data_IF_183549785771
#
_entry.id   IF_183549785771
#
_cell.length_a   1.000
_cell.length_b   1.000
_cell.length_c   1.000
_cell.angle_alpha   90.00
_cell.angle_beta   90.00
_cell.angle_gamma   90.00
#
_symmetry.space_group_name_H-M   'P 1'
#
loop_
_entity.id
_entity.type
_entity.pdbx_description
1 polymer ?
#
# COMPACT_ATOMS: atom_id res chain seq x y z
N UNK A 1 12.67 21.92 0.52
CA UNK A 1 12.24 20.70 -0.66
C UNK A 1 11.42 19.95 -0.49
N UNK A 2 10.01 20.14 -0.44
CA UNK A 2 9.24 19.37 -0.43
C UNK A 2 8.45 18.27 -1.36
N UNK A 3 9.56 17.70 -2.25
CA UNK A 3 9.09 17.33 -3.56
C UNK A 3 8.34 16.05 -3.28
N UNK A 4 9.44 15.82 -2.17
CA UNK A 4 8.04 13.99 -1.71
C UNK A 4 6.89 14.37 -1.64
N UNK A 5 6.39 14.92 -0.61
CA UNK A 5 5.33 15.61 -0.87
C UNK A 5 3.92 16.14 -1.68
N UNK A 6 4.70 16.64 -2.33
CA UNK A 6 3.97 17.54 -3.67
C UNK A 6 3.81 16.61 -4.62
N UNK A 7 4.83 15.47 -4.91
CA UNK A 7 4.85 14.09 -5.82
C UNK A 7 3.60 13.42 -5.12
N UNK A 8 3.57 12.97 -4.02
CA UNK A 8 2.23 11.95 -3.78
C UNK A 8 1.25 12.54 -3.61
N UNK A 9 0.91 13.96 -3.36
CA UNK A 9 0.13 14.42 -3.43
C UNK A 9 -0.47 14.81 -4.91
N UNK A 10 -0.11 15.18 -5.73
CA UNK A 10 -0.19 15.11 -6.95
C UNK A 10 -0.80 13.64 -7.43
N UNK A 11 0.16 12.66 -7.14
CA UNK A 11 -0.49 11.07 -7.65
C UNK A 11 -1.64 10.67 -6.96
N UNK A 12 -2.32 11.29 -5.64
CA UNK A 12 -3.11 11.12 -5.09
C UNK A 12 -4.50 11.92 -6.34
N UNK A 13 -3.55 13.49 -6.57
CA UNK A 13 -5.18 13.92 -7.43
C UNK A 13 -5.93 13.65 -8.51
N UNK A 14 -4.82 13.34 -9.28
CA UNK A 14 -4.53 12.14 -10.48
C UNK A 14 -5.49 10.94 -10.44
N UNK A 15 -4.93 9.92 -9.55
CA UNK A 15 -5.06 8.72 -9.14
C UNK A 15 -6.21 7.76 -8.11
N UNK A 16 -5.69 8.81 -7.50
CA UNK A 16 -6.97 8.56 -6.04
C UNK A 16 -6.16 7.01 -5.27
N UNK A 17 -5.01 6.84 -5.74
CA UNK A 17 -4.64 5.45 -4.91
C UNK A 17 -3.69 5.31 -3.94
N UNK A 18 -4.28 6.24 -3.34
CA UNK A 18 -4.52 6.25 -1.79
C UNK A 18 -5.09 6.39 -0.90
N UNK A 19 -6.58 7.12 -1.65
CA UNK A 19 -7.65 7.19 -1.08
C UNK A 19 -8.60 6.22 -1.86
N UNK A 20 -8.71 5.83 -2.40
CA UNK A 20 -9.43 4.62 -3.11
C UNK A 20 -9.56 3.21 -2.31
N UNK A 21 -10.76 2.50 -2.83
CA UNK A 21 -11.06 1.70 -1.63
C UNK A 21 -10.38 0.25 -2.60
N UNK A 22 -10.13 -0.21 -1.26
CA UNK A 22 -9.07 -1.59 -0.61
C UNK A 22 -9.82 -2.96 -2.22
N UNK A 23 -8.81 -3.21 -3.52
CA UNK A 23 -9.09 -4.03 -4.63
C UNK A 23 -8.86 -4.90 -4.22
N UNK A 24 -8.67 -6.11 -4.88
CA UNK A 24 -8.85 -7.67 -4.98
C UNK A 24 -7.28 -7.60 -5.28
N UNK A 25 -6.54 -6.03 -6.00
CA UNK A 25 -4.73 -6.80 -6.55
C UNK A 25 -4.14 -6.56 -4.80
N UNK A 26 -4.57 -5.43 -4.17
CA UNK A 26 -4.09 -5.26 -2.97
C UNK A 26 -4.10 -5.98 -1.91
N UNK A 27 -4.99 -6.95 -1.84
CA UNK A 27 -5.68 -8.56 -1.05
C UNK A 27 -4.25 -9.23 -1.23
N UNK A 28 -4.38 -9.54 -2.59
CA UNK A 28 -3.66 -10.41 -3.28
C UNK A 28 -2.07 -10.13 -3.22
N UNK A 29 -1.20 -8.87 -3.02
CA UNK A 29 -0.12 -8.27 -2.80
C UNK A 29 0.28 -8.54 -1.37
N UNK A 30 -1.12 -8.08 -0.23
CA UNK A 30 -0.79 -8.74 1.06
C UNK A 30 -0.91 -9.93 1.54
N UNK A 31 -1.69 -10.97 0.67
CA UNK A 31 -1.16 -12.63 0.99
C UNK A 31 0.14 -12.88 0.29
N UNK A 32 1.06 -11.99 -0.34
CA UNK A 32 1.86 -12.36 -0.39
C UNK A 32 3.57 -12.30 0.56
N UNK A 33 2.63 -11.95 1.27
CA UNK A 33 3.55 -11.33 3.03
C UNK A 33 3.23 -12.56 4.01
N UNK A 34 2.28 -13.28 3.87
CA UNK A 34 1.83 -14.04 4.90
C UNK A 34 2.19 -15.38 5.00
N UNK A 35 2.94 -15.51 3.75
CA UNK A 35 3.85 -16.98 3.17
C UNK A 35 4.95 -17.23 4.18
N UNK A 36 6.04 -16.09 4.02
CA UNK A 36 6.78 -15.94 4.62
C UNK A 36 6.68 -15.80 6.35
N UNK A 37 5.97 -14.50 6.79
CA UNK A 37 5.13 -14.78 8.26
C UNK A 37 4.90 -15.85 8.97
N UNK A 38 4.75 -16.95 8.31
CA UNK A 38 4.31 -18.50 8.75
C UNK A 38 3.07 -18.47 9.68
N UNK A 39 2.54 -19.48 10.26
CA UNK A 39 1.39 -19.99 10.44
C UNK A 39 0.57 -19.65 11.58
N UNK A 40 1.48 -18.31 12.67
CA UNK A 40 0.75 -17.99 13.95
C UNK A 40 -0.07 -16.45 13.61
N UNK A 41 -1.19 -16.01 14.25
CA UNK A 41 -1.77 -14.86 14.13
C UNK A 41 -0.66 -13.73 14.72
N UNK A 42 -0.03 -13.05 13.98
CA UNK A 42 1.11 -11.95 13.56
C UNK A 42 0.03 -10.59 12.95
N UNK A 43 0.44 -9.65 13.59
CA UNK A 43 -0.03 -7.85 13.12
C UNK A 43 1.51 -7.95 12.23
N UNK A 44 1.39 -7.57 10.94
CA UNK A 44 1.73 -7.20 10.04
C UNK A 44 2.19 -5.90 9.93
N UNK A 45 3.22 -4.81 10.48
CA UNK A 45 2.73 -3.49 10.09
C UNK A 45 3.78 -2.84 8.87
N UNK A 46 3.27 -2.39 7.51
CA UNK A 46 4.10 -1.88 6.69
C UNK A 46 4.15 -0.57 6.47
N UNK A 47 5.30 0.01 7.10
CA UNK A 47 6.09 1.51 6.29
C UNK A 47 6.22 1.91 5.19
N UNK A 48 5.33 3.07 4.83
CA UNK A 48 5.49 3.43 3.42
C UNK A 48 5.09 2.90 2.41
N UNK A 49 4.04 2.06 2.47
CA UNK A 49 3.10 0.59 1.78
C UNK A 49 2.67 1.67 0.67
N UNK A 50 2.46 3.19 0.71
CA UNK A 50 2.22 3.90 -0.41
C UNK A 50 0.67 3.66 -1.00
N UNK A 51 0.32 3.73 -1.91
CA UNK A 51 -1.31 3.31 -2.98
C UNK A 51 -1.02 1.93 -2.76
N UNK A 52 -0.07 0.96 -2.66
CA UNK A 52 -0.30 -0.31 -3.16
C UNK A 52 -0.28 -1.14 -4.09
N UNK A 53 0.92 -0.24 -5.32
CA UNK A 53 0.64 -0.67 -6.85
C UNK A 53 1.18 -1.10 -7.34
N UNK A 54 1.22 -1.02 -8.63
CA UNK A 54 2.25 -2.39 -9.30
C UNK A 54 3.55 -1.01 -9.70
#
# INVERSE_FOLDING_TARGET
MNWVEDFYSKQEEWLGVYTSDVNDYHRKKARTFELPAGAAPKSVLELGAGGGQV
#
